data_IF_184710235991
#
_entry.id   IF_184710235991
#
_cell.length_a   1.000
_cell.length_b   1.000
_cell.length_c   1.000
_cell.angle_alpha   90.00
_cell.angle_beta   90.00
_cell.angle_gamma   90.00
#
_symmetry.space_group_name_H-M   'P 1'
#
loop_
_entity.id
_entity.type
_entity.pdbx_description
1 polymer ?
#
# COMPACT_ATOMS: atom_id res chain seq x y z
N UNK A 1 12.87 7.13 -12.85
CA UNK A 1 14.01 7.24 -11.56
C UNK A 1 13.38 7.03 -10.48
N UNK A 2 13.39 6.50 -9.55
CA UNK A 2 12.76 6.29 -8.21
C UNK A 2 12.69 7.80 -7.85
N UNK A 3 13.74 8.56 -7.52
CA UNK A 3 13.72 9.90 -7.40
C UNK A 3 12.23 10.69 -7.70
N UNK A 4 12.06 10.33 -9.07
CA UNK A 4 11.02 11.45 -9.29
C UNK A 4 9.63 11.08 -8.45
N UNK A 5 9.29 10.15 -8.66
CA UNK A 5 7.64 9.39 -7.95
C UNK A 5 7.89 9.46 -6.10
N UNK A 6 9.14 9.35 -5.68
CA UNK A 6 9.41 9.52 -4.01
C UNK A 6 9.24 11.11 -3.90
N UNK A 7 9.97 11.87 -4.65
CA UNK A 7 9.72 13.61 -4.43
C UNK A 7 8.30 14.19 -4.31
N UNK A 8 7.52 13.33 -5.55
CA UNK A 8 5.97 13.82 -5.57
C UNK A 8 5.18 13.12 -4.14
N UNK A 9 5.69 12.42 -3.83
CA UNK A 9 4.92 11.73 -2.76
C UNK A 9 5.57 12.01 -0.99
N UNK A 10 6.83 12.08 -0.99
CA UNK A 10 7.41 12.81 0.36
C UNK A 10 8.39 13.83 0.27
N UNK A 11 7.95 14.44 -1.25
CA UNK A 11 8.72 16.05 -0.75
C UNK A 11 10.34 15.71 -1.36
N UNK A 12 11.23 17.14 -1.06
CA UNK A 12 12.57 16.73 -1.37
C UNK A 12 13.39 15.37 -0.69
N UNK A 13 12.74 15.52 0.26
CA UNK A 13 13.76 14.08 1.51
C UNK A 13 13.85 12.81 1.08
N UNK A 14 12.66 12.54 -0.11
CA UNK A 14 12.88 11.12 -0.87
C UNK A 14 13.84 10.81 -2.12
N UNK A 15 14.47 11.79 -2.27
CA UNK A 15 15.92 11.78 -2.90
C UNK A 15 17.33 11.34 -1.70
N UNK A 16 16.95 11.57 -0.86
CA UNK A 16 18.00 10.60 0.29
C UNK A 16 18.28 9.17 0.30
N UNK A 17 19.46 8.82 -0.52
CA UNK A 17 19.74 7.54 -0.28
C UNK A 17 19.26 6.60 0.52
N UNK A 18 18.87 6.71 1.90
CA UNK A 18 18.33 5.93 3.08
C UNK A 18 16.93 5.68 2.72
N UNK A 19 16.15 6.83 2.27
CA UNK A 19 14.89 6.57 1.92
C UNK A 19 14.79 5.89 1.09
N UNK A 20 15.13 5.75 -0.04
CA UNK A 20 15.35 4.92 -1.45
C UNK A 20 14.74 3.40 -0.79
N UNK A 21 15.58 2.95 0.74
CA UNK A 21 15.56 1.48 0.95
C UNK A 21 13.69 1.51 0.95
N UNK A 22 13.51 2.50 2.00
CA UNK A 22 12.62 2.38 2.66
C UNK A 22 11.35 2.16 1.61
N UNK A 23 11.59 2.74 0.92
CA UNK A 23 10.62 2.73 -0.95
C UNK A 23 10.32 1.77 -1.48
N UNK A 24 11.54 1.02 -1.96
CA UNK A 24 12.34 -0.22 -2.26
C UNK A 24 11.42 -1.65 -1.51
N UNK A 25 11.68 -1.38 -0.16
CA UNK A 25 10.66 -2.12 0.87
C UNK A 25 9.19 -2.57 0.72
N UNK A 26 8.64 -0.91 0.97
CA UNK A 26 7.10 -0.92 0.44
C UNK A 26 6.79 -1.37 -0.87
N UNK A 27 7.48 -1.26 -1.90
CA UNK A 27 6.83 -1.66 -3.01
C UNK A 27 6.98 -3.61 -3.09
N UNK A 28 8.02 -3.85 -2.46
CA UNK A 28 8.42 -5.30 -2.45
C UNK A 28 7.46 -5.74 -1.52
N UNK A 29 6.56 -5.65 -0.59
CA UNK A 29 5.43 -5.39 0.16
C UNK A 29 4.62 -5.81 -0.51
N UNK A 30 3.68 -4.71 -1.24
CA UNK A 30 2.85 -4.69 -2.25
C UNK A 30 3.08 -5.78 -3.19
N UNK A 31 4.18 -5.66 -4.31
CA UNK A 31 4.54 -7.07 -4.93
C UNK A 31 4.35 -8.54 -4.13
N UNK A 32 4.49 -8.46 -3.32
CA UNK A 32 4.32 -10.20 -2.70
C UNK A 32 3.30 -10.37 -2.37
N UNK A 33 2.40 -9.46 -1.46
CA UNK A 33 1.05 -9.29 -1.42
C UNK A 33 0.23 -9.93 -2.54
N UNK A 34 0.65 -8.85 -3.66
CA UNK A 34 -0.24 -9.04 -4.47
C UNK A 34 -0.20 -10.15 -5.58
N UNK A 35 0.98 -10.46 -5.59
CA UNK A 35 1.67 -12.12 -6.17
C UNK A 35 1.11 -12.94 -5.72
N UNK A 36 1.18 -12.95 -4.27
CA UNK A 36 0.27 -14.00 -3.52
C UNK A 36 -0.87 -14.32 -3.28
N UNK A 37 -1.55 -13.07 -3.86
CA UNK A 37 -3.26 -12.68 -3.78
C UNK A 37 -3.59 -13.50 -5.04
N UNK A 38 -2.91 -13.31 -6.77
CA UNK A 38 -2.59 -13.51 -7.68
C UNK A 38 -2.10 -15.18 -8.01
N UNK A 39 -1.15 -15.68 -7.11
CA UNK A 39 -1.10 -16.99 -6.97
C UNK A 39 -2.21 -18.26 -6.77
N UNK A 40 -2.66 -18.02 -5.45
CA UNK A 40 -3.87 -18.46 -4.67
C UNK A 40 -5.03 -18.69 -5.40
N UNK A 41 -5.61 -17.59 -6.36
CA UNK A 41 -6.84 -17.35 -7.13
C UNK A 41 -5.81 -18.43 -8.50
N UNK A 42 -5.11 -18.01 -8.79
CA UNK A 42 -4.91 -19.71 -10.27
C UNK A 42 -4.96 -20.72 -9.53
N UNK A 43 -4.10 -20.82 -8.24
CA UNK A 43 -4.39 -22.55 -7.76
C UNK A 43 -5.56 -22.59 -6.69
N UNK A 44 -6.57 -22.01 -6.97
CA UNK A 44 -8.17 -22.44 -6.07
C UNK A 44 -7.99 -22.05 -4.50
N UNK A 45 -6.48 -21.53 -4.09
CA UNK A 45 -6.29 -21.75 -2.87
C UNK A 45 -6.67 -20.77 -2.18
N UNK A 46 -7.18 -21.02 -1.04
CA UNK A 46 -7.54 -19.94 -0.15
C UNK A 46 -7.29 -18.21 -0.14
N UNK A 47 -8.07 -17.52 -0.35
CA UNK A 47 -7.18 -15.72 -0.47
C UNK A 47 -7.19 -15.38 0.83
N UNK A 48 -7.78 -15.98 2.25
CA UNK A 48 -7.94 -14.96 2.65
C UNK A 48 -6.53 -14.24 3.48
N UNK A 49 -5.74 -15.43 3.86
CA UNK A 49 -4.16 -14.87 4.23
C UNK A 49 -4.30 -13.24 3.59
N UNK A 50 -4.11 -13.69 1.94
CA UNK A 50 -3.43 -12.14 1.21
C UNK A 50 -4.19 -10.93 1.65
N UNK A 51 -5.46 -11.43 1.64
CA UNK A 51 -6.48 -10.33 1.58
C UNK A 51 -6.52 -9.48 2.58
N UNK A 52 -5.84 -10.18 4.16
CA UNK A 52 -6.28 -9.79 5.34
C UNK A 52 -4.63 -8.68 5.62
N UNK A 53 -3.81 -9.36 4.82
CA UNK A 53 -2.18 -8.86 4.57
C UNK A 53 -2.48 -7.59 3.73
N UNK A 54 -3.28 -7.53 2.56
CA UNK A 54 -3.29 -6.56 1.87
C UNK A 54 -4.21 -5.44 2.64
N UNK A 55 -5.32 -6.09 3.17
CA UNK A 55 -6.03 -5.03 4.20
C UNK A 55 -4.95 -4.01 5.56
N UNK A 56 -4.30 -4.96 6.42
CA UNK A 56 -3.12 -4.34 7.10
C UNK A 56 -2.31 -3.70 6.69
N UNK A 57 -1.66 -3.85 5.48
CA UNK A 57 -0.69 -2.92 4.68
C UNK A 57 -1.63 -1.70 4.27
N UNK A 58 -2.40 -1.35 3.52
CA UNK A 58 -3.00 -0.49 3.82
C UNK A 58 -3.53 0.28 4.72
N UNK A 59 -4.16 -0.05 5.64
CA UNK A 59 -4.36 0.67 6.60
C UNK A 59 -3.31 1.05 7.64
N UNK A 60 -2.34 0.69 7.04
CA UNK A 60 -1.10 1.10 8.06
C UNK A 60 -0.46 2.49 6.90
N UNK A 61 -0.55 2.02 6.00
CA UNK A 61 -0.01 2.99 4.92
C UNK A 61 -1.02 4.39 5.39
N UNK A 62 -2.75 4.25 5.36
CA UNK A 62 -3.49 5.54 5.95
C UNK A 62 -2.73 5.97 7.23
N UNK A 63 -2.88 5.38 8.22
CA UNK A 63 -2.54 5.72 9.26
C UNK A 63 -1.11 6.40 9.53
N UNK A 64 -0.36 5.86 8.73
CA UNK A 64 1.32 6.57 8.99
C UNK A 64 1.34 8.14 7.73
N UNK A 65 0.13 7.84 6.60
CA UNK A 65 -0.31 9.25 6.44
C UNK A 65 -0.55 10.08 7.28
N UNK A 66 -1.54 9.92 7.87
CA UNK A 66 -2.66 10.53 8.91
C UNK A 66 -1.82 11.45 9.70
N UNK A 67 -0.76 9.76 10.61
CA UNK A 67 0.28 10.60 11.28
C UNK A 67 1.20 11.41 10.68
N UNK A 68 1.72 11.55 9.29
CA UNK A 68 2.68 12.68 8.77
C UNK A 68 2.27 14.16 8.92
N UNK A 69 0.77 14.14 8.86
CA UNK A 69 0.01 15.15 8.46
C UNK A 69 0.42 16.25 7.24
N UNK A 70 0.72 17.16 7.82
CA UNK A 70 0.83 18.52 6.99
C UNK A 70 2.45 18.79 6.98
N UNK A 71 3.49 17.38 7.03
CA UNK A 71 4.59 17.52 6.96
C UNK A 71 4.67 16.72 5.43
N UNK A 72 3.72 15.92 4.90
CA UNK A 72 3.44 15.83 3.24
C UNK A 72 2.73 16.48 2.44
N UNK A 73 3.37 16.48 1.12
CA UNK A 73 2.71 17.45 0.45
C UNK A 73 1.02 17.30 -0.02
N UNK A 74 0.47 18.04 -0.04
CA UNK A 74 -0.98 18.05 0.34
C UNK A 74 -1.60 17.22 -0.71
N UNK A 75 -1.14 17.56 -2.08
CA UNK A 75 -1.84 15.99 -2.86
C UNK A 75 -1.32 14.78 -2.80
N UNK A 76 -0.35 14.93 -2.44
CA UNK A 76 -0.22 13.01 -2.27
C UNK A 76 -0.27 12.82 -0.71
N UNK A 77 -0.71 13.41 0.39
CA UNK A 77 -1.83 13.06 1.29
C UNK A 77 -2.98 12.28 1.03
N UNK A 78 -3.75 13.23 0.37
CA UNK A 78 -5.19 13.17 -0.35
C UNK A 78 -5.01 12.34 -1.06
N UNK A 79 -4.14 12.09 -2.11
CA UNK A 79 -3.94 11.05 -3.01
C UNK A 79 -3.94 9.44 -2.46
N UNK A 80 -2.96 9.32 -1.49
CA UNK A 80 -2.87 8.12 -0.80
C UNK A 80 -3.47 7.65 0.49
N UNK A 81 -4.29 8.90 1.49
CA UNK A 81 -5.88 9.01 1.97
C UNK A 81 -7.02 8.05 0.42
N UNK A 82 -6.71 8.45 0.11
CA UNK A 82 -7.81 7.91 -0.94
C UNK A 82 -7.82 6.66 -1.53
N UNK A 83 -6.42 6.10 -1.57
CA UNK A 83 -5.79 4.88 -2.66
C UNK A 83 -5.79 4.09 -1.51
N UNK A 84 -5.25 3.88 -0.30
CA UNK A 84 -4.87 3.36 1.00
C UNK A 84 -6.42 2.92 1.37
N UNK A 85 -6.97 3.82 1.13
CA UNK A 85 -8.76 3.73 1.95
C UNK A 85 -9.51 2.97 0.75
N UNK A 86 -9.58 3.28 -0.26
CA UNK A 86 -10.43 2.64 -1.48
C UNK A 86 -9.74 1.06 -1.50
N UNK A 87 -8.71 0.96 -1.41
CA UNK A 87 -8.04 -0.43 -1.70
C UNK A 87 -8.44 -1.17 -0.77
N UNK A 88 -7.93 -0.62 0.59
CA UNK A 88 -8.39 -1.51 1.89
C UNK A 88 -9.99 -1.98 1.85
N UNK A 89 -10.80 -0.99 1.26
CA UNK A 89 -12.22 -1.09 1.37
C UNK A 89 -12.46 -2.79 0.44
N UNK A 90 -11.85 -2.33 -0.89
CA UNK A 90 -11.79 -3.25 -1.95
C UNK A 90 -11.54 -4.68 -1.54
N UNK A 91 -10.68 -4.86 -0.88
CA UNK A 91 -10.21 -6.21 -0.10
C UNK A 91 -10.64 -6.29 0.79
N UNK A 92 -11.23 -5.74 1.57
CA UNK A 92 -12.28 -6.36 2.81
C UNK A 92 -13.55 -6.51 2.03
N UNK A 93 -13.85 -6.03 0.82
CA UNK A 93 -15.10 -6.43 0.31
C UNK A 93 -14.96 -7.97 -0.48
N UNK A 94 -14.00 -8.25 -0.95
CA UNK A 94 -13.68 -9.67 -1.62
C UNK A 94 -13.24 -10.25 -0.39
N UNK A 95 -12.93 -10.05 1.01
CA UNK A 95 -12.95 -11.25 2.06
C UNK A 95 -13.97 -11.60 2.18
N UNK A 96 -15.16 -10.42 2.38
CA UNK A 96 -16.17 -10.95 2.79
C UNK A 96 -16.90 -11.77 1.98
N UNK A 97 -16.60 -11.69 0.72
CA UNK A 97 -17.30 -12.54 -0.62
C UNK A 97 -16.70 -14.36 -0.66
N UNK A 98 -15.65 -14.16 0.03
CA UNK A 98 -14.93 -15.21 -0.07
C UNK A 98 -15.51 -16.33 1.22
N UNK A 99 -16.42 -16.02 2.20
CA UNK A 99 -16.28 -16.37 3.49
C UNK A 99 -17.77 -16.66 3.08
N UNK A 100 -18.45 -16.27 1.96
CA UNK A 100 -19.57 -17.33 1.47
C UNK A 100 -20.01 -18.33 0.23
#
# INVERSE_FOLDING_TARGET
MPSRMGTSWLGPDAAKPPVHVVLRGLGARDIALSAGTVLAALQGAGLRPWLIGSVGSDLTDLAATLAAGDSLPRRARLGTIALAGASALAAAALLAADDR
#
